data_IF_444573259357
#
_entry.id   IF_444573259357
#
_cell.length_a   1.000
_cell.length_b   1.000
_cell.length_c   1.000
_cell.angle_alpha   90.00
_cell.angle_beta   90.00
_cell.angle_gamma   90.00
#
_symmetry.space_group_name_H-M   'P 1'
#
loop_
_entity.id
_entity.type
_entity.pdbx_description
1 polymer ?
#
# COMPACT_ATOMS: atom_id res chain seq x y z
N UNK A 1 -9.31 1.21 -15.54
CA UNK A 1 -8.83 0.39 -14.32
C UNK A 1 -7.57 0.34 -13.78
N UNK A 2 -7.21 0.38 -13.31
CA UNK A 2 -6.20 -0.17 -11.90
C UNK A 2 -5.43 -1.66 -12.13
N UNK A 3 -4.29 -1.60 -12.08
CA UNK A 3 -3.50 -3.06 -12.26
C UNK A 3 -4.30 -3.81 -11.24
N UNK A 4 -4.58 -3.27 -9.76
CA UNK A 4 -5.23 -4.04 -9.08
C UNK A 4 -6.44 -4.73 -9.84
N UNK A 5 -7.08 -3.99 -10.13
CA UNK A 5 -8.52 -4.90 -10.33
C UNK A 5 -8.22 -5.31 -11.85
N UNK A 6 -7.02 -5.55 -12.48
CA UNK A 6 -6.65 -6.67 -13.63
C UNK A 6 -6.04 -7.96 -13.05
N UNK A 7 -5.51 -7.93 -12.24
CA UNK A 7 -4.98 -9.15 -11.05
C UNK A 7 -5.83 -9.41 -10.58
N UNK A 8 -6.69 -8.91 -9.49
CA UNK A 8 -7.72 -9.32 -8.71
C UNK A 8 -8.98 -9.62 -9.19
N UNK A 9 -9.49 -8.92 -10.14
CA UNK A 9 -10.95 -9.10 -10.87
C UNK A 9 -11.63 -8.23 -9.64
N UNK A 10 -11.07 -7.25 -8.74
CA UNK A 10 -11.94 -6.52 -7.93
C UNK A 10 -11.30 -5.05 -7.86
N UNK A 11 -12.48 -4.42 -7.97
CA UNK A 11 -11.75 -3.23 -7.50
C UNK A 11 -12.23 -2.30 -6.03
N UNK A 12 -11.75 -1.84 -5.49
CA UNK A 12 -11.64 -1.31 -4.03
C UNK A 12 -11.77 0.01 -3.81
N UNK A 13 -12.51 0.69 -4.59
CA UNK A 13 -12.57 1.58 -4.86
C UNK A 13 -13.59 2.35 -4.11
N UNK A 14 -13.63 2.87 -2.99
CA UNK A 14 -14.41 3.69 -1.80
C UNK A 14 -14.33 2.31 -0.84
N UNK A 15 -13.52 1.48 -0.41
CA UNK A 15 -13.40 0.89 0.65
C UNK A 15 -12.05 1.50 1.55
N UNK A 16 -11.71 1.40 2.82
CA UNK A 16 -11.38 1.45 3.64
C UNK A 16 -9.37 0.31 3.33
N UNK A 17 -8.50 0.68 2.84
CA UNK A 17 -7.23 0.32 2.62
C UNK A 17 -6.95 -0.27 4.67
N UNK A 18 -7.14 -0.24 5.44
CA UNK A 18 -6.49 -0.31 6.64
C UNK A 18 -7.91 -1.46 6.79
N UNK A 19 -8.84 -2.23 6.34
CA UNK A 19 -9.75 -3.60 6.49
C UNK A 19 -9.22 -4.67 5.41
N UNK A 20 -7.91 -4.38 4.89
CA UNK A 20 -7.00 -5.60 4.64
C UNK A 20 -5.55 -6.13 5.21
N UNK A 21 -5.83 -5.06 6.39
CA UNK A 21 -4.97 -5.13 7.56
C UNK A 21 -4.98 -5.81 8.41
N UNK A 22 -4.05 -7.01 9.60
CA UNK A 22 -4.95 -7.66 10.72
C UNK A 22 -5.06 -6.61 11.69
N UNK A 23 -6.31 -7.15 12.09
CA UNK A 23 -6.43 -5.83 13.28
C UNK A 23 -5.48 -5.40 13.98
N UNK A 24 -4.40 -6.36 14.73
CA UNK A 24 -3.32 -5.94 15.68
C UNK A 24 -2.54 -5.12 14.63
N UNK A 25 -2.53 -5.01 13.29
CA UNK A 25 -1.19 -4.34 12.88
C UNK A 25 -2.13 -2.84 12.35
N UNK A 26 -3.97 -2.64 11.89
CA UNK A 26 -3.77 -1.54 11.86
C UNK A 26 -3.43 -0.15 12.22
N UNK A 27 -3.36 -0.17 13.74
CA UNK A 27 -2.93 1.27 14.38
C UNK A 27 -1.75 1.27 13.82
N UNK A 28 -0.74 0.55 13.67
CA UNK A 28 0.27 0.98 13.12
C UNK A 28 0.83 1.05 11.41
N UNK A 29 -0.13 0.65 11.01
CA UNK A 29 -0.20 1.03 9.39
C UNK A 29 -0.83 2.46 9.24
N UNK A 30 -2.10 2.77 10.37
CA UNK A 30 -2.52 4.34 10.04
C UNK A 30 -1.01 5.12 11.07
N UNK A 31 -0.63 4.88 11.66
CA UNK A 31 0.74 5.64 12.26
C UNK A 31 1.85 5.74 10.85
N UNK A 32 1.91 5.28 10.09
CA UNK A 32 2.89 5.11 9.05
C UNK A 32 2.44 6.47 7.80
N UNK A 33 1.17 6.16 7.81
CA UNK A 33 0.43 7.00 6.68
C UNK A 33 0.32 8.47 7.32
N UNK A 34 0.12 8.44 8.84
CA UNK A 34 0.19 9.71 9.27
C UNK A 34 1.42 10.41 8.92
N UNK A 35 2.41 9.85 9.30
CA UNK A 35 3.93 10.20 9.35
C UNK A 35 4.34 10.60 7.89
N UNK A 36 3.72 9.95 6.98
CA UNK A 36 3.82 10.17 5.55
C UNK A 36 2.91 11.65 5.30
N UNK A 37 2.11 12.27 5.79
CA UNK A 37 1.35 13.52 5.48
C UNK A 37 1.83 14.35 6.25
N UNK A 38 1.74 14.34 7.90
CA UNK A 38 2.16 15.29 8.82
C UNK A 38 3.73 15.60 8.59
N UNK A 39 4.83 14.61 8.10
CA UNK A 39 6.24 14.96 7.63
C UNK A 39 6.29 14.53 6.00
N UNK A 40 5.89 15.52 5.45
CA UNK A 40 5.59 15.41 3.54
C UNK A 40 7.39 14.87 3.16
N UNK A 41 7.36 13.44 3.00
CA UNK A 41 8.00 12.11 3.32
C UNK A 41 7.42 10.88 2.06
N UNK A 42 8.43 10.14 1.35
CA UNK A 42 7.83 9.03 0.40
C UNK A 42 8.38 7.84 1.71
N UNK A 43 7.44 6.95 1.30
CA UNK A 43 7.74 5.64 2.05
C UNK A 43 7.89 4.51 1.39
N UNK A 44 8.63 3.40 1.50
CA UNK A 44 8.77 2.34 0.82
C UNK A 44 9.02 1.12 1.49
N UNK A 45 8.32 0.45 1.13
CA UNK A 45 8.47 -1.50 1.67
C UNK A 45 8.01 -2.17 0.90
N UNK A 46 8.10 -3.74 1.34
CA UNK A 46 7.34 -5.09 0.67
C UNK A 46 6.68 -5.20 1.34
N UNK A 47 5.40 -5.69 0.63
CA UNK A 47 4.33 -5.90 1.07
C UNK A 47 3.88 -7.35 0.66
N UNK A 48 3.39 -8.34 1.75
CA UNK A 48 3.05 -9.37 1.14
C UNK A 48 1.53 -9.15 0.89
N UNK A 49 0.83 -9.92 -0.55
CA UNK A 49 -0.63 -10.18 -0.56
C UNK A 49 -0.99 -11.49 -0.81
N UNK A 50 -1.85 -11.90 0.47
CA UNK A 50 -2.49 -13.19 0.80
C UNK A 50 -3.60 -13.32 -0.10
N UNK A 51 -3.61 -13.72 -1.40
CA UNK A 51 -4.92 -13.89 -2.00
C UNK A 51 -5.86 -15.28 -1.82
N UNK A 52 -7.34 -14.89 -2.14
CA UNK A 52 -7.89 -16.05 -2.50
C UNK A 52 -8.19 -17.22 -2.63
N UNK A 53 -7.18 -17.61 -3.50
CA UNK A 53 -6.34 -18.84 -4.18
C UNK A 53 -5.26 -19.57 -3.74
N UNK A 54 -5.06 -18.72 -2.18
CA UNK A 54 -3.92 -19.70 -1.57
C UNK A 54 -2.74 -19.04 -1.78
N UNK A 55 -2.69 -17.96 -2.56
CA UNK A 55 -1.02 -17.53 -3.04
C UNK A 55 -0.87 -16.38 -2.51
N UNK A 56 0.80 -16.66 -2.01
CA UNK A 56 1.12 -15.25 -1.48
C UNK A 56 2.11 -14.41 -2.78
N UNK A 57 1.94 -13.09 -2.98
CA UNK A 57 2.60 -12.62 -3.46
C UNK A 57 3.38 -11.72 -2.60
N UNK A 58 4.45 -10.99 -3.49
CA UNK A 58 5.30 -9.83 -2.66
C UNK A 58 5.01 -8.68 -3.81
N UNK A 59 5.10 -8.01 -3.46
CA UNK A 59 5.34 -6.63 -3.77
C UNK A 59 6.11 -5.28 -3.43
N UNK A 60 6.83 -4.75 -3.96
CA UNK A 60 7.87 -3.46 -3.63
C UNK A 60 6.53 -2.23 -3.63
N UNK A 61 6.61 -1.42 -2.90
CA UNK A 61 5.46 -0.49 -2.53
C UNK A 61 6.08 1.31 -2.27
N UNK A 62 5.86 1.96 -3.34
CA UNK A 62 6.63 3.28 -3.10
C UNK A 62 4.86 3.84 -2.73
N UNK A 63 5.09 4.82 -1.27
CA UNK A 63 4.04 5.67 -1.16
C UNK A 63 4.57 7.20 -1.08
N UNK A 64 3.96 7.95 -1.65
CA UNK A 64 4.36 9.65 -1.74
C UNK A 64 2.86 10.53 -1.49
N UNK A 65 3.02 11.45 -0.47
CA UNK A 65 2.21 12.31 -0.11
C UNK A 65 1.83 13.31 -1.54
N UNK A 66 0.48 13.12 -1.84
CA UNK A 66 -0.17 13.84 -2.88
C UNK A 66 -0.04 15.68 -2.57
N UNK A 67 0.09 16.85 -3.20
CA UNK A 67 -0.18 17.82 -2.98
C UNK A 67 -1.89 17.97 -3.16
N UNK A 68 -2.25 18.92 -1.45
CA UNK A 68 -3.60 18.82 -1.14
C UNK A 68 -3.73 20.67 -0.67
N UNK A 69 -5.03 20.79 -1.17
CA UNK A 69 -5.36 22.42 -0.66
C UNK A 69 -5.37 22.04 0.95
N UNK A 70 -5.48 23.40 1.61
CA UNK A 70 -5.07 23.50 3.50
C UNK A 70 -6.49 22.56 3.65
N UNK A 71 -6.30 21.79 4.62
CA UNK A 71 -7.36 21.51 5.29
C UNK A 71 -8.26 20.51 4.37
N UNK A 72 -7.48 20.26 3.89
CA UNK A 72 -8.39 18.69 2.66
C UNK A 72 -7.73 17.63 3.36
N UNK A 73 -8.74 16.45 2.91
CA UNK A 73 -8.12 15.09 3.45
C UNK A 73 -7.06 14.88 2.77
N UNK A 74 -5.40 13.96 3.39
CA UNK A 74 -4.53 13.74 2.89
C UNK A 74 -5.11 12.80 2.17
N UNK A 75 -4.11 12.60 0.63
CA UNK A 75 -4.03 12.28 -0.56
C UNK A 75 -2.33 11.17 -0.35
N UNK A 76 -2.43 10.00 -1.35
CA UNK A 76 -1.39 9.65 -1.12
C UNK A 76 -1.26 8.88 -2.63
N UNK A 77 -0.31 8.81 -3.66
CA UNK A 77 0.43 8.23 -4.67
C UNK A 77 0.92 6.96 -4.34
N UNK A 78 0.34 5.43 -4.77
CA UNK A 78 0.84 4.50 -4.25
C UNK A 78 1.28 3.82 -5.90
N UNK A 79 2.59 3.50 -5.77
CA UNK A 79 3.22 2.80 -6.73
C UNK A 79 3.63 1.47 -6.38
N UNK A 80 2.97 0.28 -7.08
CA UNK A 80 3.26 -1.34 -6.38
C UNK A 80 4.07 -1.88 -7.63
N UNK A 81 5.02 -2.47 -7.54
CA UNK A 81 5.87 -3.68 -8.45
C UNK A 81 5.81 -4.61 -8.24
N UNK A 82 5.14 -5.76 -8.56
CA UNK A 82 5.34 -7.36 -8.33
C UNK A 82 6.47 -7.50 -8.69
N UNK A 83 7.25 -8.05 -7.13
CA UNK A 83 8.19 -9.07 -7.07
C UNK A 83 7.86 -10.46 -7.52
N UNK A 84 7.04 -10.98 -7.51
CA UNK A 84 6.86 -12.67 -7.61
C UNK A 84 7.06 -12.71 -8.90
N UNK A 85 7.36 -13.47 -9.78
CA UNK A 85 7.45 -14.14 -10.95
C UNK A 85 6.45 -15.02 -11.22
N UNK A 86 6.54 -15.28 -12.59
CA UNK A 86 5.85 -16.41 -12.26
C UNK A 86 4.11 -16.73 -12.09
N UNK A 87 3.53 -15.94 -11.66
CA UNK A 87 1.98 -16.04 -11.57
C UNK A 87 1.36 -15.28 -12.53
N UNK A 88 0.23 -16.53 -13.32
CA UNK A 88 -0.61 -16.52 -14.51
C UNK A 88 -1.61 -15.65 -14.19
N UNK A 89 -1.60 -14.32 -14.12
CA UNK A 89 -2.66 -13.09 -14.06
C UNK A 89 -3.95 -13.34 -14.81
N UNK A 90 -3.97 -14.47 -15.79
CA UNK A 90 -5.21 -14.51 -16.35
C UNK A 90 -6.49 -15.05 -15.58
N UNK A 91 -5.90 -15.72 -14.44
CA UNK A 91 -6.62 -16.42 -13.45
C UNK A 91 -6.87 -15.04 -12.45
N UNK A 92 -7.53 -13.93 -12.09
CA UNK A 92 -7.53 -13.38 -11.06
C UNK A 92 -7.96 -13.70 -9.88
N UNK A 93 -7.16 -13.29 -8.88
CA UNK A 93 -7.17 -13.45 -7.67
C UNK A 93 -8.02 -12.48 -6.58
N UNK A 94 -8.64 -12.08 -5.66
CA UNK A 94 -8.68 -11.67 -4.47
C UNK A 94 -7.89 -11.28 -3.84
N UNK A 95 -7.53 -10.26 -3.43
CA UNK A 95 -6.53 -10.00 -1.91
C UNK A 95 -7.54 -10.48 -0.64
N UNK A 96 -7.29 -11.23 -0.19
CA UNK A 96 -8.03 -11.48 1.63
C UNK A 96 -7.45 -10.35 2.38
N UNK A 97 -5.93 -10.79 2.55
CA UNK A 97 -5.53 -10.18 3.41
C UNK A 97 -3.60 -9.03 3.10
N UNK A 98 -3.62 -8.50 3.76
CA UNK A 98 -1.92 -8.09 4.00
C UNK A 98 -1.41 -7.77 5.15
N UNK A 99 -0.61 -8.43 5.65
CA UNK A 99 0.33 -8.32 6.53
C UNK A 99 1.04 -6.79 6.48
N UNK A 100 1.48 -6.24 8.16
CA UNK A 100 2.23 -4.95 7.51
C UNK A 100 3.01 -4.97 6.83
N UNK A 101 4.21 -4.11 5.68
CA UNK A 101 4.90 -4.12 5.05
C UNK A 101 6.45 -4.26 5.83
N UNK A 102 7.01 -4.96 5.30
CA UNK A 102 8.68 -5.08 6.20
C UNK A 102 9.51 -4.33 5.06
N UNK A 103 10.88 -4.44 5.75
CA UNK A 103 11.72 -3.78 5.01
C UNK A 103 11.49 -2.14 4.97
N UNK A 104 10.87 -1.51 5.60
CA UNK A 104 10.29 -0.04 5.19
C UNK A 104 11.54 0.63 5.27
N UNK A 105 11.43 1.93 4.86
CA UNK A 105 12.01 2.83 5.23
C UNK A 105 11.48 4.15 4.73
N UNK A 106 11.45 5.73 5.42
CA UNK A 106 11.13 7.09 4.93
C UNK A 106 12.21 7.40 3.87
N UNK A 107 11.85 8.09 2.66
CA UNK A 107 12.82 8.82 1.87
C UNK A 107 12.27 10.50 2.23
N UNK A 108 13.31 11.05 2.45
CA UNK A 108 13.44 12.97 2.46
C UNK A 108 13.94 13.19 0.53
N UNK A 109 12.03 13.68 0.76
CA UNK A 109 11.50 14.39 -0.65
C UNK A 109 12.07 15.69 -0.36
N UNK A 110 12.47 16.30 1.04
CA UNK A 110 13.17 17.80 0.64
C UNK A 110 12.67 18.42 2.24
N UNK A 111 11.79 17.43 2.99
CA UNK A 111 11.31 18.21 4.15
C UNK A 111 11.52 17.10 5.41
N UNK A 112 12.18 16.59 4.91
CA UNK A 112 12.88 15.63 6.10
C UNK A 112 12.20 14.03 6.49
N UNK A 113 12.11 13.31 7.37
CA UNK A 113 11.62 12.15 7.67
C UNK A 113 11.30 12.24 9.13
N UNK A 114 9.89 11.26 9.37
CA UNK A 114 9.74 11.64 10.87
C UNK A 114 10.39 10.89 11.68
N UNK A 115 10.45 11.55 12.87
CA UNK A 115 11.86 11.47 14.28
C UNK A 115 11.08 10.66 14.76
#
# INVERSE_FOLDING_TARGET
ASNVVQRTGYDRKGENALDLVAPKDRAQRFERYRNVAETPCGMFGTQRLHLADGSVHEVFVLILPAATAPHAVPRFLCIAEDLTEHRDWREPSKIVTTPLAHDTAYIDIGRGVPV
#
